data_IF_980432205355
#
_entry.id   IF_980432205355
#
_cell.length_a   1.000
_cell.length_b   1.000
_cell.length_c   1.000
_cell.angle_alpha   90.00
_cell.angle_beta   90.00
_cell.angle_gamma   90.00
#
_symmetry.space_group_name_H-M   'P 1'
#
loop_
_entity.id
_entity.type
_entity.pdbx_description
1 polymer ?
#
# COMPACT_ATOMS: atom_id res chain seq x y z
N UNK A 1 19.48 7.39 -19.96
CA UNK A 1 18.90 7.53 -19.07
C UNK A 1 17.75 7.88 -19.38
N UNK A 2 16.82 8.17 -20.63
CA UNK A 2 16.21 9.37 -21.20
C UNK A 2 15.42 9.80 -20.74
N UNK A 3 14.89 11.03 -20.15
CA UNK A 3 13.59 11.45 -19.84
C UNK A 3 12.51 11.13 -19.51
N UNK A 4 12.48 10.15 -18.22
CA UNK A 4 10.77 9.47 -17.65
C UNK A 4 10.48 10.77 -17.21
N UNK A 5 9.29 11.63 -17.85
CA UNK A 5 8.60 12.13 -17.83
C UNK A 5 7.83 11.85 -16.11
N UNK A 6 8.46 11.68 -14.99
CA UNK A 6 7.21 11.79 -13.96
C UNK A 6 6.10 12.75 -13.40
N UNK A 7 5.23 12.17 -13.08
CA UNK A 7 3.80 13.01 -12.93
C UNK A 7 3.33 13.27 -14.24
N UNK A 8 3.39 12.93 -15.14
CA UNK A 8 2.86 13.36 -16.47
C UNK A 8 1.24 13.15 -16.04
N UNK A 9 0.79 14.11 -16.24
CA UNK A 9 -0.65 15.15 -16.26
C UNK A 9 -1.49 14.47 -17.44
N UNK A 10 -2.66 13.76 -17.49
CA UNK A 10 -3.84 13.38 -17.99
C UNK A 10 -5.24 14.15 -17.91
N UNK A 11 -5.74 14.20 -18.94
CA UNK A 11 -7.30 14.24 -18.86
C UNK A 11 -8.07 12.52 -18.75
N UNK A 12 -9.11 12.81 -18.09
CA UNK A 12 -9.92 11.49 -17.74
C UNK A 12 -10.95 11.43 -17.79
N UNK A 13 -11.44 11.01 -18.42
CA UNK A 13 -13.43 11.19 -18.88
C UNK A 13 -13.93 11.23 -17.19
N UNK A 14 -14.78 12.06 -17.16
CA UNK A 14 -15.80 12.36 -16.17
C UNK A 14 -15.11 13.01 -15.05
N UNK A 15 -13.71 13.23 -15.33
CA UNK A 15 -13.29 14.36 -14.25
C UNK A 15 -12.94 15.57 -15.16
N UNK A 16 -13.79 16.86 -13.99
CA UNK A 16 -13.33 18.35 -14.65
C UNK A 16 -11.87 18.89 -14.73
N UNK A 17 -10.60 18.48 -14.24
CA UNK A 17 -9.40 18.52 -14.32
C UNK A 17 -8.77 17.70 -14.92
N UNK A 18 -7.24 18.41 -15.24
CA UNK A 18 -6.21 17.30 -15.22
C UNK A 18 -5.55 16.35 -13.80
N UNK A 19 -5.47 15.34 -13.89
CA UNK A 19 -5.44 14.45 -12.75
C UNK A 19 -3.41 14.02 -13.64
N UNK A 20 -2.82 13.46 -12.36
CA UNK A 20 -1.47 12.69 -12.26
C UNK A 20 -1.64 12.48 -10.89
N UNK A 21 -0.31 11.01 -10.93
CA UNK A 21 0.02 10.61 -9.70
C UNK A 21 1.38 11.62 -9.61
N UNK A 22 1.62 11.40 -7.95
CA UNK A 22 2.86 11.67 -7.78
C UNK A 22 4.43 10.86 -7.05
N UNK A 23 3.94 9.56 -6.79
CA UNK A 23 4.19 8.43 -6.48
C UNK A 23 5.38 8.36 -6.93
N UNK A 24 6.78 8.22 -5.85
CA UNK A 24 8.10 7.85 -6.59
C UNK A 24 8.70 6.84 -5.99
N UNK A 25 9.27 5.86 -6.65
CA UNK A 25 9.82 4.41 -6.28
C UNK A 25 10.96 4.96 -5.01
N UNK A 26 10.19 4.26 -3.54
CA UNK A 26 11.25 4.40 -2.43
C UNK A 26 12.72 3.64 -2.85
N UNK A 27 13.56 4.57 -2.33
CA UNK A 27 15.22 3.63 -2.44
C UNK A 27 15.33 2.89 -1.35
N UNK A 28 15.70 1.62 -1.67
CA UNK A 28 16.03 0.44 -0.76
C UNK A 28 16.79 0.79 0.71
N UNK A 29 15.92 0.38 1.55
CA UNK A 29 17.08 0.78 3.40
C UNK A 29 17.45 -0.73 3.86
N UNK A 30 18.39 -1.02 4.08
CA UNK A 30 18.34 -2.13 4.60
C UNK A 30 18.04 -2.34 6.50
N UNK A 31 17.02 -0.80 6.66
CA UNK A 31 16.67 -0.95 8.08
C UNK A 31 15.13 -1.29 7.86
N UNK A 32 14.40 -1.76 6.69
CA UNK A 32 13.40 -1.78 6.56
C UNK A 32 12.57 -3.33 6.97
N UNK A 33 11.50 -3.33 7.66
CA UNK A 33 11.14 -4.44 8.74
C UNK A 33 10.99 -5.15 7.41
N UNK A 34 11.14 -6.62 7.38
CA UNK A 34 11.17 -7.98 6.95
C UNK A 34 9.82 -8.59 7.60
N UNK A 35 8.65 -9.30 6.98
CA UNK A 35 7.36 -10.05 8.38
C UNK A 35 8.71 -10.89 8.97
N UNK A 36 9.63 -11.15 8.87
CA UNK A 36 10.38 -12.19 9.84
C UNK A 36 11.25 -11.52 10.54
N UNK A 37 11.02 -9.58 11.05
CA UNK A 37 11.72 -9.40 11.54
C UNK A 37 11.21 -9.02 13.41
N UNK A 38 11.92 -9.41 14.56
CA UNK A 38 11.78 -9.48 15.94
C UNK A 38 10.73 -9.13 16.46
N UNK A 39 10.61 -7.93 16.23
CA UNK A 39 9.37 -6.84 16.36
C UNK A 39 8.27 -7.07 15.53
N UNK A 40 8.03 -7.25 14.42
CA UNK A 40 7.01 -7.53 13.73
C UNK A 40 6.38 -8.94 14.47
N UNK A 41 6.94 -10.02 14.33
CA UNK A 41 6.68 -11.30 14.73
C UNK A 41 6.13 -11.35 16.28
N UNK A 42 6.58 -10.31 17.18
CA UNK A 42 6.25 -10.32 18.43
C UNK A 42 5.22 -9.56 18.61
N UNK A 43 4.57 -8.66 17.54
CA UNK A 43 3.25 -7.95 17.05
C UNK A 43 2.30 -8.88 16.92
N UNK A 44 2.28 -9.75 15.88
CA UNK A 44 1.62 -10.98 15.41
C UNK A 44 1.45 -11.54 16.58
N UNK A 45 2.12 -12.44 16.89
CA UNK A 45 1.69 -13.06 18.04
C UNK A 45 0.47 -12.61 19.01
N UNK A 46 1.14 -11.28 19.67
CA UNK A 46 0.05 -10.26 20.76
C UNK A 46 -1.12 -10.40 19.51
N UNK A 47 -1.59 -10.25 18.35
CA UNK A 47 -2.91 -10.05 17.38
C UNK A 47 -2.88 -11.71 17.33
N UNK A 48 -2.70 -12.92 17.63
CA UNK A 48 -2.59 -14.00 17.25
C UNK A 48 -2.72 -14.42 16.15
N UNK A 49 -2.10 -14.18 15.21
CA UNK A 49 -1.78 -14.36 13.53
C UNK A 49 -1.19 -15.71 12.99
N UNK A 50 -1.38 -16.42 12.61
CA UNK A 50 -0.39 -18.13 12.73
C UNK A 50 1.15 -17.75 12.36
N UNK A 51 2.00 -18.43 13.34
CA UNK A 51 3.54 -18.36 13.28
C UNK A 51 3.86 -18.39 11.46
N UNK A 52 4.68 -17.50 11.31
CA UNK A 52 5.44 -17.07 10.11
C UNK A 52 6.91 -18.14 10.59
N UNK A 53 7.06 -19.46 10.28
CA UNK A 53 8.47 -20.02 10.53
C UNK A 53 9.53 -19.70 9.00
N UNK A 54 8.83 -19.64 8.00
CA UNK A 54 9.44 -18.95 6.71
C UNK A 54 8.88 -18.09 6.13
N UNK A 55 9.03 -17.40 4.92
CA UNK A 55 8.52 -16.44 4.70
C UNK A 55 7.61 -17.09 3.42
N UNK A 56 7.54 -18.06 2.58
CA UNK A 56 6.76 -18.20 1.83
C UNK A 56 5.63 -19.36 2.50
N UNK A 57 5.84 -19.73 4.01
CA UNK A 57 4.74 -20.27 4.80
C UNK A 57 3.96 -19.30 5.75
N UNK A 58 4.72 -18.21 6.16
CA UNK A 58 3.76 -17.22 6.19
C UNK A 58 2.93 -16.69 5.62
N UNK A 59 3.47 -16.54 3.77
CA UNK A 59 2.28 -16.03 2.69
C UNK A 59 1.24 -17.04 2.16
N UNK A 60 1.42 -18.17 2.70
CA UNK A 60 0.42 -19.71 2.59
C UNK A 60 -0.19 -19.84 3.36
N UNK A 61 -0.12 -19.81 4.55
CA UNK A 61 -1.08 -20.11 5.66
C UNK A 61 -1.88 -18.94 5.72
N UNK A 62 -1.64 -17.82 5.52
CA UNK A 62 -2.76 -16.23 5.69
C UNK A 62 -3.52 -17.08 4.59
N UNK A 63 -2.84 -17.66 3.73
CA UNK A 63 -3.91 -17.08 1.89
C UNK A 63 -5.03 -18.34 1.80
N UNK A 64 -4.70 -19.65 2.82
CA UNK A 64 -5.64 -21.03 3.17
C UNK A 64 -6.76 -20.49 3.70
N UNK A 65 -6.77 -19.64 5.04
CA UNK A 65 -7.82 -18.72 5.84
C UNK A 65 -8.39 -18.00 5.57
N UNK A 66 -8.13 -16.88 4.28
CA UNK A 66 -8.87 -15.88 4.19
C UNK A 66 -10.00 -16.49 3.22
N UNK A 67 -11.22 -15.76 3.10
CA UNK A 67 -12.20 -15.00 2.11
C UNK A 67 -11.41 -14.96 0.65
N UNK A 68 -12.07 -15.23 -0.16
CA UNK A 68 -11.71 -14.59 -1.48
C UNK A 68 -12.00 -13.54 -2.04
N UNK A 69 -12.77 -13.03 -0.92
CA UNK A 69 -12.98 -11.06 -1.23
C UNK A 69 -13.65 -10.93 0.44
N UNK A 70 -12.78 -9.50 0.66
CA UNK A 70 -12.98 -8.88 1.94
C UNK A 70 -13.44 -7.98 1.92
N UNK A 71 -14.37 -7.35 2.01
CA UNK A 71 -14.74 -5.63 1.77
C UNK A 71 -14.45 -4.93 2.92
N UNK A 72 -13.50 -4.32 3.29
CA UNK A 72 -13.15 -3.01 4.35
C UNK A 72 -13.16 -1.82 4.04
N UNK A 73 -14.49 -1.08 3.19
CA UNK A 73 -14.39 0.19 3.08
C UNK A 73 -15.34 0.75 4.01
N UNK A 74 -15.87 -0.49 4.94
CA UNK A 74 -16.22 0.10 6.27
C UNK A 74 -15.45 1.17 7.23
N UNK A 75 -14.51 0.78 7.13
CA UNK A 75 -13.28 1.94 7.96
C UNK A 75 -12.59 2.22 7.33
N UNK A 76 -12.67 3.01 6.11
CA UNK A 76 -12.28 3.92 5.10
C UNK A 76 -12.68 5.15 5.62
N UNK A 77 -12.10 6.03 5.03
CA UNK A 77 -12.36 7.06 5.38
C UNK A 77 -13.12 7.45 3.64
N UNK A 78 -13.90 8.56 3.43
CA UNK A 78 -14.48 9.14 2.24
C UNK A 78 -13.92 9.01 1.17
N UNK A 79 -13.87 9.01 -0.04
CA UNK A 79 -12.94 9.37 -0.92
C UNK A 79 -12.72 10.47 -1.60
N UNK A 80 -11.45 11.42 -0.76
CA UNK A 80 -10.86 12.44 -1.14
C UNK A 80 -10.52 12.51 -2.63
N UNK A 81 -10.33 14.41 -3.21
CA UNK A 81 -9.67 14.52 -4.42
C UNK A 81 -8.53 14.97 -4.02
N UNK A 82 -7.36 15.25 -4.66
CA UNK A 82 -6.15 15.26 -4.56
C UNK A 82 -6.10 16.75 -5.49
N UNK A 83 -6.89 16.51 -6.74
CA UNK A 83 -6.80 17.51 -7.32
C UNK A 83 -5.26 17.32 -8.22
N UNK A 84 -4.79 18.66 -8.76
CA UNK A 84 -3.88 18.52 -9.75
C UNK A 84 -2.62 18.49 -8.90
N UNK A 85 -2.76 18.30 -7.65
CA UNK A 85 -1.21 18.66 -6.98
C UNK A 85 -0.44 17.28 -7.21
N UNK A 86 -0.64 16.43 -7.18
CA UNK A 86 -0.17 14.81 -6.91
C UNK A 86 0.26 14.55 -5.87
N UNK A 87 -0.20 14.66 -5.24
CA UNK A 87 -0.37 14.58 -3.57
C UNK A 87 -0.82 13.04 -3.14
N UNK A 88 -0.77 12.46 -4.16
CA UNK A 88 -1.61 10.64 -4.14
C UNK A 88 -0.68 9.73 -2.96
N UNK A 89 0.15 10.22 -2.83
CA UNK A 89 1.10 9.67 -1.85
C UNK A 89 0.58 10.04 0.21
N UNK A 90 0.18 11.25 0.07
CA UNK A 90 -0.15 11.90 0.96
C UNK A 90 -1.87 11.18 1.45
N UNK A 91 -2.55 11.77 -0.01
CA UNK A 91 -3.91 11.19 0.61
C UNK A 91 -3.94 9.49 1.22
N UNK A 92 -2.79 8.72 0.56
CA UNK A 92 -3.36 7.20 0.60
C UNK A 92 -2.30 6.75 2.10
N UNK A 93 -1.69 8.13 3.08
CA UNK A 93 -1.29 7.26 4.41
C UNK A 93 -2.09 8.51 5.08
N UNK A 94 -3.11 9.17 4.71
CA UNK A 94 -4.20 9.89 5.46
C UNK A 94 -5.71 9.44 5.46
N UNK A 95 -6.22 8.45 4.81
CA UNK A 95 -6.94 7.59 4.36
C UNK A 95 -6.75 6.30 4.98
#
# INVERSE_FOLDING_TARGET
MKNRVLNRKIWVSGVPHKVGTGWLAPQPDLRDYTPLHRQITAFNRKLKFPKADNKDLALRSFRLTQSSSVDLREWCSPIENQLDLGSCTANAAAG
#
